data_IF_187829804658
#
_entry.id   IF_187829804658
#
_cell.length_a   1.000
_cell.length_b   1.000
_cell.length_c   1.000
_cell.angle_alpha   90.00
_cell.angle_beta   90.00
_cell.angle_gamma   90.00
#
_symmetry.space_group_name_H-M   'P 1'
#
loop_
_entity.id
_entity.type
_entity.pdbx_description
1 polymer ?
#
# COMPACT_ATOMS: atom_id res chain seq x y z
N UNK A 1 -31.56 -35.73 -95.81
CA UNK A 1 -32.89 -36.30 -96.41
C UNK A 1 -33.08 -35.72 -98.03
N UNK A 2 -33.19 -36.26 -98.74
CA UNK A 2 -33.16 -35.66 -100.17
C UNK A 2 -34.53 -35.67 -100.18
N UNK A 3 -34.81 -35.14 -101.50
CA UNK A 3 -36.64 -34.93 -102.05
C UNK A 3 -36.27 -34.80 -103.48
N UNK A 4 -37.30 -35.25 -104.18
CA UNK A 4 -37.28 -35.06 -105.60
C UNK A 4 -37.58 -33.28 -105.72
N UNK A 5 -37.84 -33.18 -107.04
CA UNK A 5 -38.26 -31.88 -107.52
C UNK A 5 -40.06 -32.77 -107.51
N UNK A 6 -41.17 -31.47 -106.84
CA UNK A 6 -42.54 -31.68 -107.31
C UNK A 6 -43.11 -31.75 -108.56
N UNK A 7 -42.49 -31.49 -109.35
CA UNK A 7 -42.38 -31.59 -110.95
C UNK A 7 -41.95 -33.20 -111.42
N UNK A 8 -41.40 -34.16 -110.29
CA UNK A 8 -41.26 -35.73 -110.92
C UNK A 8 -42.33 -35.92 -111.91
N UNK A 9 -43.54 -36.06 -111.92
CA UNK A 9 -44.51 -36.55 -112.23
C UNK A 9 -44.89 -36.00 -114.01
N UNK A 10 -43.93 -35.00 -114.51
CA UNK A 10 -43.91 -34.20 -115.28
C UNK A 10 -42.21 -34.14 -115.90
N UNK A 11 -42.00 -34.77 -115.42
CA UNK A 11 -40.30 -35.63 -116.03
C UNK A 11 -38.89 -34.40 -115.59
N UNK A 12 -39.06 -34.01 -114.35
CA UNK A 12 -38.20 -33.28 -113.42
C UNK A 12 -37.33 -34.67 -112.91
N UNK A 13 -36.12 -34.88 -113.07
CA UNK A 13 -35.49 -35.59 -111.98
C UNK A 13 -34.76 -35.00 -111.09
N UNK A 14 -34.55 -33.91 -110.39
CA UNK A 14 -33.97 -33.08 -109.83
C UNK A 14 -34.36 -34.08 -108.70
N UNK A 15 -33.20 -33.99 -107.70
CA UNK A 15 -32.86 -34.45 -106.70
C UNK A 15 -32.11 -33.75 -105.67
N UNK A 16 -32.38 -33.32 -104.30
CA UNK A 16 -31.64 -31.93 -103.41
C UNK A 16 -32.09 -31.92 -101.94
N UNK A 17 -31.52 -31.24 -101.31
CA UNK A 17 -31.95 -30.82 -100.16
C UNK A 17 -33.02 -30.30 -100.45
N UNK A 18 -34.32 -30.33 -98.94
CA UNK A 18 -35.15 -29.34 -99.29
C UNK A 18 -34.93 -27.71 -99.72
N UNK A 19 -33.85 -26.98 -99.14
CA UNK A 19 -33.67 -25.81 -99.50
C UNK A 19 -33.67 -25.64 -101.21
N UNK A 20 -32.74 -26.56 -101.43
CA UNK A 20 -32.12 -26.42 -102.81
C UNK A 20 -33.15 -27.00 -103.93
N UNK A 21 -34.22 -28.31 -103.52
CA UNK A 21 -35.21 -28.25 -104.76
C UNK A 21 -36.35 -27.38 -104.62
N UNK A 22 -36.47 -26.18 -103.80
CA UNK A 22 -37.52 -24.98 -103.49
C UNK A 22 -36.94 -23.83 -104.33
N UNK A 23 -35.55 -23.68 -104.57
CA UNK A 23 -34.73 -23.12 -105.25
C UNK A 23 -34.84 -23.61 -106.71
N UNK A 24 -34.67 -24.44 -106.57
CA UNK A 24 -35.06 -25.27 -108.38
C UNK A 24 -36.19 -24.99 -108.97
N UNK A 25 -37.41 -25.15 -107.79
CA UNK A 25 -38.83 -25.32 -108.53
C UNK A 25 -38.73 -23.73 -108.98
N UNK A 26 -38.73 -22.26 -108.18
CA UNK A 26 -38.67 -21.42 -108.65
C UNK A 26 -38.15 -20.62 -109.80
N UNK A 27 -36.77 -21.17 -109.73
CA UNK A 27 -35.92 -20.34 -111.00
C UNK A 27 -35.46 -20.98 -111.88
N UNK A 28 -35.07 -22.43 -111.69
CA UNK A 28 -34.69 -23.45 -112.62
C UNK A 28 -35.50 -24.46 -113.40
N UNK A 29 -36.09 -24.81 -112.69
CA UNK A 29 -37.00 -26.01 -113.50
C UNK A 29 -38.05 -26.01 -114.25
N UNK A 30 -37.25 -26.00 -116.14
CA UNK A 30 -37.74 -26.31 -116.78
C UNK A 30 -39.22 -26.74 -117.18
N UNK A 31 -39.69 -27.79 -115.83
CA UNK A 31 -40.67 -28.98 -116.41
C UNK A 31 -41.77 -28.06 -115.16
N UNK A 32 -42.02 -27.15 -114.85
CA UNK A 32 -43.16 -26.77 -113.75
C UNK A 32 -43.91 -26.20 -114.76
N UNK A 33 -45.19 -26.09 -114.99
CA UNK A 33 -46.65 -25.70 -115.52
C UNK A 33 -46.90 -24.61 -115.55
N UNK A 34 -46.69 -23.78 -116.25
CA UNK A 34 -47.45 -22.81 -117.09
C UNK A 34 -48.86 -22.31 -118.07
N UNK A 35 -49.36 -21.35 -117.50
CA UNK A 35 -50.48 -21.13 -118.16
C UNK A 35 -50.46 -20.13 -119.05
N UNK A 36 -50.64 -20.39 -120.51
CA UNK A 36 -50.06 -19.51 -121.93
C UNK A 36 -51.33 -18.07 -121.50
N UNK A 37 -50.63 -16.88 -121.34
CA UNK A 37 -51.98 -16.32 -120.73
C UNK A 37 -52.62 -15.50 -122.41
N UNK A 38 -52.49 -15.92 -123.50
CA UNK A 38 -52.93 -15.96 -124.80
C UNK A 38 -54.27 -16.78 -124.80
N UNK A 39 -54.05 -18.22 -124.81
CA UNK A 39 -54.98 -18.67 -125.06
C UNK A 39 -55.48 -19.87 -123.53
N UNK A 40 -54.51 -19.89 -122.39
CA UNK A 40 -55.13 -20.08 -121.03
C UNK A 40 -54.95 -21.36 -120.89
N UNK A 41 -54.15 -22.29 -122.36
CA UNK A 41 -53.67 -23.56 -122.12
C UNK A 41 -52.40 -23.72 -121.23
N UNK A 42 -52.44 -25.02 -119.90
CA UNK A 42 -51.68 -25.90 -119.69
C UNK A 42 -50.36 -26.41 -119.89
N UNK A 43 -49.03 -25.84 -119.88
CA UNK A 43 -47.76 -26.39 -120.50
C UNK A 43 -46.45 -26.16 -119.78
N UNK A 44 -45.45 -27.46 -119.90
CA UNK A 44 -44.43 -26.89 -119.30
C UNK A 44 -43.62 -25.67 -119.66
N UNK A 45 -42.83 -25.43 -119.04
CA UNK A 45 -42.18 -24.06 -119.27
C UNK A 45 -41.04 -23.76 -120.44
N UNK A 46 -40.50 -25.12 -120.44
CA UNK A 46 -39.66 -25.21 -121.57
C UNK A 46 -40.50 -25.35 -122.96
N UNK A 47 -41.77 -25.55 -123.02
CA UNK A 47 -42.75 -25.73 -124.05
C UNK A 47 -43.30 -24.64 -124.57
N UNK A 48 -43.36 -23.64 -123.38
CA UNK A 48 -43.83 -22.37 -123.91
C UNK A 48 -43.48 -21.22 -124.91
N UNK A 49 -41.95 -21.65 -125.04
CA UNK A 49 -41.64 -20.58 -125.93
C UNK A 49 -41.63 -21.00 -127.55
N UNK A 50 -41.84 -22.57 -127.54
CA UNK A 50 -42.51 -23.24 -128.83
C UNK A 50 -43.60 -23.01 -129.26
N UNK A 51 -44.70 -22.87 -128.19
CA UNK A 51 -46.24 -22.66 -127.99
C UNK A 51 -46.34 -21.27 -128.48
N UNK A 52 -45.53 -20.28 -128.17
CA UNK A 52 -45.71 -18.63 -128.13
C UNK A 52 -45.33 -18.61 -130.33
N UNK A 53 -44.28 -19.41 -130.75
CA UNK A 53 -43.74 -19.39 -132.01
C UNK A 53 -44.78 -19.86 -132.81
N UNK A 54 -45.29 -21.17 -132.44
CA UNK A 54 -45.99 -21.78 -133.66
C UNK A 54 -47.73 -21.27 -133.53
N UNK A 55 -47.97 -20.37 -133.33
CA UNK A 55 -49.57 -19.96 -133.66
C UNK A 55 -50.19 -20.06 -132.92
N UNK A 56 -50.00 -19.88 -131.42
CA UNK A 56 -51.03 -19.51 -130.54
C UNK A 56 -52.41 -19.28 -130.36
N UNK A 57 -53.13 -19.87 -131.02
CA UNK A 57 -54.76 -19.59 -131.41
C UNK A 57 -55.37 -19.43 -130.15
N UNK A 58 -55.73 -18.17 -130.33
CA UNK A 58 -57.08 -17.15 -129.80
C UNK A 58 -58.20 -18.20 -129.87
N UNK A 59 -59.13 -18.29 -129.29
CA UNK A 59 -60.51 -18.90 -129.42
C UNK A 59 -60.97 -17.16 -129.60
N UNK A 60 -61.54 -17.09 -130.75
CA UNK A 60 -62.26 -15.96 -130.97
C UNK A 60 -64.11 -16.56 -130.75
N UNK A 61 -64.37 -16.31 -129.50
CA UNK A 61 -65.53 -16.78 -128.95
C UNK A 61 -66.51 -15.33 -128.08
N UNK A 62 -67.01 -14.24 -128.59
CA UNK A 62 -67.98 -13.55 -127.90
C UNK A 62 -68.10 -12.12 -127.48
N UNK A 63 -67.58 -11.41 -128.30
CA UNK A 63 -67.77 -10.23 -128.34
C UNK A 63 -69.34 -9.96 -128.80
N UNK A 64 -70.10 -10.48 -127.25
CA UNK A 64 -71.47 -10.39 -126.65
C UNK A 64 -71.34 -8.43 -126.24
N UNK A 65 -71.75 -7.78 -127.58
CA UNK A 65 -72.30 -6.29 -126.89
C UNK A 65 -72.83 -6.26 -125.93
N UNK A 66 -72.25 -5.39 -124.51
CA UNK A 66 -72.58 -5.49 -123.21
C UNK A 66 -72.79 -3.79 -123.17
N UNK A 67 -74.37 -3.97 -123.72
CA UNK A 67 -74.96 -2.41 -123.95
C UNK A 67 -74.53 -1.63 -122.00
N UNK A 68 -73.78 -0.42 -122.27
CA UNK A 68 -73.14 0.46 -121.29
C UNK A 68 -74.32 0.74 -120.77
N UNK A 69 -75.08 0.16 -119.89
CA UNK A 69 -75.85 0.73 -118.88
C UNK A 69 -75.11 1.82 -117.84
N UNK A 70 -76.06 2.93 -117.63
CA UNK A 70 -75.12 3.94 -117.23
C UNK A 70 -74.11 3.74 -116.24
N UNK A 71 -72.94 4.65 -116.54
CA UNK A 71 -71.62 4.18 -115.86
C UNK A 71 -71.95 4.81 -114.26
N UNK A 72 -73.04 5.35 -114.01
CA UNK A 72 -73.71 6.08 -112.40
C UNK A 72 -73.91 5.34 -111.76
N UNK A 73 -74.20 4.14 -112.55
CA UNK A 73 -74.94 2.40 -111.32
C UNK A 73 -73.91 2.06 -110.85
N UNK A 74 -72.63 1.75 -111.70
CA UNK A 74 -71.31 1.63 -111.19
C UNK A 74 -70.30 2.01 -110.35
N UNK A 75 -70.29 3.44 -110.41
CA UNK A 75 -69.18 4.48 -110.15
C UNK A 75 -70.01 4.56 -108.83
N UNK A 76 -70.96 4.48 -108.59
CA UNK A 76 -71.56 4.83 -107.08
C UNK A 76 -71.48 3.89 -105.87
N UNK A 77 -71.59 2.56 -105.93
CA UNK A 77 -70.82 1.22 -105.21
C UNK A 77 -69.41 1.62 -104.79
N UNK A 78 -68.41 2.28 -105.60
CA UNK A 78 -67.33 2.46 -105.14
C UNK A 78 -66.86 3.62 -104.95
N UNK A 79 -67.62 4.92 -105.35
CA UNK A 79 -67.69 5.98 -104.29
C UNK A 79 -67.85 5.69 -103.22
N UNK A 80 -69.01 4.77 -102.52
CA UNK A 80 -68.90 4.66 -101.52
C UNK A 80 -68.20 4.35 -100.85
N UNK A 81 -67.12 2.96 -101.27
CA UNK A 81 -66.56 1.93 -100.29
C UNK A 81 -65.05 3.10 -100.36
N UNK A 82 -64.89 3.56 -101.02
CA UNK A 82 -63.74 4.79 -101.19
C UNK A 82 -63.98 5.56 -100.01
N UNK A 83 -64.95 6.14 -99.70
CA UNK A 83 -65.37 7.02 -98.66
C UNK A 83 -65.49 6.40 -97.41
N UNK A 84 -65.92 5.17 -97.41
CA UNK A 84 -65.40 4.25 -96.23
C UNK A 84 -64.26 3.85 -95.73
N UNK A 85 -63.48 3.50 -96.79
CA UNK A 85 -62.10 3.29 -96.25
C UNK A 85 -61.49 4.82 -96.10
N UNK A 86 -61.64 5.87 -96.27
CA UNK A 86 -61.33 7.08 -95.72
C UNK A 86 -61.46 7.50 -94.38
N UNK A 87 -62.61 6.92 -94.39
CA UNK A 87 -63.31 6.93 -92.86
C UNK A 87 -62.21 6.01 -92.13
N UNK A 88 -62.49 4.71 -92.28
CA UNK A 88 -61.38 4.13 -91.25
C UNK A 88 -59.97 4.49 -91.77
N UNK A 89 -59.58 5.23 -92.38
CA UNK A 89 -58.20 5.56 -92.51
C UNK A 89 -57.94 6.77 -91.44
N UNK A 90 -58.85 7.58 -91.15
CA UNK A 90 -59.10 8.69 -90.67
C UNK A 90 -58.64 8.22 -89.19
N UNK A 91 -60.11 7.07 -88.71
CA UNK A 91 -60.12 6.51 -87.46
C UNK A 91 -58.88 5.83 -87.04
N UNK A 92 -58.32 4.75 -88.31
CA UNK A 92 -56.88 4.51 -87.47
C UNK A 92 -55.78 5.74 -87.45
N UNK A 93 -55.39 6.85 -88.12
CA UNK A 93 -54.82 7.63 -88.14
C UNK A 93 -55.13 8.34 -86.56
N UNK A 94 -56.28 8.64 -86.31
CA UNK A 94 -56.40 9.26 -84.82
C UNK A 94 -56.45 8.27 -83.74
N UNK A 95 -56.09 6.63 -84.10
CA UNK A 95 -56.35 6.01 -82.65
C UNK A 95 -54.69 5.63 -82.72
N UNK A 96 -53.94 6.09 -83.80
CA UNK A 96 -51.86 5.63 -84.06
C UNK A 96 -51.87 6.65 -83.01
N UNK A 97 -52.45 8.46 -83.18
CA UNK A 97 -51.77 9.63 -82.90
C UNK A 97 -52.24 9.44 -80.98
N UNK A 98 -53.52 8.58 -80.81
CA UNK A 98 -53.44 8.49 -79.60
C UNK A 98 -52.64 7.33 -79.12
N UNK A 99 -52.19 6.36 -79.47
CA UNK A 99 -51.29 5.28 -78.66
C UNK A 99 -49.89 6.02 -79.02
N UNK A 100 -49.78 7.20 -79.98
CA UNK A 100 -47.93 7.42 -79.64
C UNK A 100 -47.88 8.57 -78.88
N UNK A 101 -48.91 9.13 -78.02
CA UNK A 101 -49.00 9.93 -77.45
C UNK A 101 -49.27 9.48 -75.72
N UNK A 102 -50.03 7.92 -75.51
CA UNK A 102 -50.06 7.27 -74.39
C UNK A 102 -48.41 6.74 -74.42
N UNK A 103 -47.81 6.09 -75.16
CA UNK A 103 -46.18 5.62 -75.77
C UNK A 103 -45.00 6.84 -74.77
N UNK A 104 -45.60 7.84 -75.87
CA UNK A 104 -44.58 9.37 -75.02
C UNK A 104 -44.67 9.33 -73.66
N UNK A 105 -45.88 9.41 -73.22
CA UNK A 105 -46.22 9.72 -71.64
C UNK A 105 -45.82 8.23 -71.16
N UNK A 106 -45.63 6.92 -71.08
CA UNK A 106 -45.24 6.01 -70.64
C UNK A 106 -43.61 6.17 -70.90
N UNK A 107 -43.00 6.48 -71.68
CA UNK A 107 -41.44 7.00 -72.07
C UNK A 107 -40.83 7.95 -71.15
N UNK A 108 -41.82 9.02 -71.09
CA UNK A 108 -41.52 9.87 -70.36
C UNK A 108 -42.06 9.40 -68.01
N UNK A 109 -42.53 8.93 -68.19
CA UNK A 109 -42.62 7.87 -66.70
C UNK A 109 -41.92 7.04 -66.24
N UNK A 110 -41.02 6.27 -67.05
CA UNK A 110 -39.88 5.31 -67.10
C UNK A 110 -38.81 6.22 -67.14
N UNK A 111 -38.57 7.53 -67.40
CA UNK A 111 -37.49 8.15 -67.41
C UNK A 111 -37.49 8.81 -66.03
N UNK A 112 -38.38 9.39 -65.47
CA UNK A 112 -38.20 9.80 -64.25
C UNK A 112 -38.20 8.74 -63.19
N UNK A 113 -38.76 7.51 -63.57
CA UNK A 113 -38.42 6.57 -62.33
C UNK A 113 -36.93 5.93 -62.49
N UNK A 114 -36.61 5.87 -63.66
CA UNK A 114 -35.10 5.76 -63.62
C UNK A 114 -33.98 6.88 -62.63
N UNK A 115 -34.33 7.84 -63.36
CA UNK A 115 -33.84 9.16 -62.91
C UNK A 115 -33.94 9.05 -61.18
N UNK A 116 -35.13 8.98 -60.21
CA UNK A 116 -35.40 8.66 -59.12
C UNK A 116 -34.73 7.08 -58.44
N UNK A 117 -34.50 6.00 -59.20
CA UNK A 117 -34.00 4.91 -58.92
C UNK A 117 -32.66 4.74 -58.82
N UNK A 118 -32.05 5.93 -59.47
CA UNK A 118 -30.62 6.59 -59.64
C UNK A 118 -30.18 7.14 -58.84
N UNK A 119 -30.85 7.82 -57.88
CA UNK A 119 -30.83 8.64 -56.73
C UNK A 119 -30.82 8.15 -55.25
N UNK A 120 -31.71 7.30 -55.47
CA UNK A 120 -32.04 6.08 -54.64
C UNK A 120 -30.31 5.51 -54.10
N UNK A 121 -29.97 5.07 -55.18
CA UNK A 121 -28.49 3.93 -55.35
C UNK A 121 -28.16 4.94 -54.93
N UNK A 122 -27.42 6.38 -55.53
CA UNK A 122 -26.46 7.31 -55.19
C UNK A 122 -26.34 7.49 -52.98
N UNK A 123 -28.34 7.71 -53.11
CA UNK A 123 -28.66 7.86 -51.66
C UNK A 123 -28.01 6.91 -50.46
N UNK A 124 -28.26 5.27 -50.95
CA UNK A 124 -27.73 4.21 -50.37
C UNK A 124 -26.26 4.23 -50.27
N UNK A 125 -25.31 4.33 -51.50
CA UNK A 125 -24.15 4.14 -51.33
C UNK A 125 -23.60 5.02 -50.23
N UNK A 126 -23.75 6.65 -50.50
CA UNK A 126 -23.48 7.43 -49.48
C UNK A 126 -23.77 6.86 -47.85
N UNK A 127 -24.96 6.41 -47.65
CA UNK A 127 -25.23 6.05 -46.23
C UNK A 127 -24.61 4.75 -46.05
N UNK A 128 -24.21 3.52 -46.78
CA UNK A 128 -22.83 2.47 -46.79
C UNK A 128 -21.57 3.10 -46.57
N UNK A 129 -21.65 4.46 -47.21
CA UNK A 129 -19.94 4.74 -46.65
C UNK A 129 -19.99 5.53 -45.58
N UNK A 130 -21.05 5.91 -45.01
CA UNK A 130 -21.40 6.92 -43.85
C UNK A 130 -21.44 5.70 -42.68
N UNK A 131 -22.17 4.83 -42.82
CA UNK A 131 -22.03 3.30 -41.72
C UNK A 131 -20.46 2.59 -41.45
N UNK A 132 -20.06 2.71 -42.85
CA UNK A 132 -18.70 1.69 -42.71
C UNK A 132 -17.59 2.80 -41.98
N UNK A 133 -17.41 4.39 -42.30
CA UNK A 133 -17.27 5.08 -41.73
C UNK A 133 -16.86 5.14 -40.06
N UNK A 134 -18.45 5.44 -39.62
CA UNK A 134 -18.83 5.29 -38.42
C UNK A 134 -18.40 4.17 -37.31
N UNK A 135 -18.18 2.71 -38.09
CA UNK A 135 -18.37 1.77 -37.96
C UNK A 135 -16.56 2.03 -37.58
N UNK A 136 -15.68 2.21 -38.40
CA UNK A 136 -14.67 2.04 -38.44
C UNK A 136 -14.04 3.26 -37.18
N UNK A 137 -14.81 4.06 -37.07
CA UNK A 137 -14.66 5.09 -35.84
C UNK A 137 -14.88 4.55 -34.38
N UNK A 138 -16.06 3.43 -34.46
CA UNK A 138 -16.56 3.72 -33.31
C UNK A 138 -15.21 1.89 -32.81
N UNK A 139 -15.04 1.28 -34.30
CA UNK A 139 -14.02 0.40 -33.71
C UNK A 139 -12.90 1.16 -33.28
N UNK A 140 -12.19 1.59 -33.57
CA UNK A 140 -10.69 2.32 -33.52
C UNK A 140 -10.49 3.44 -31.82
N UNK A 141 -11.98 3.31 -31.42
CA UNK A 141 -12.64 3.94 -30.32
C UNK A 141 -12.43 3.01 -29.16
N UNK A 142 -13.33 2.00 -29.26
CA UNK A 142 -13.22 0.02 -28.40
C UNK A 142 -11.67 0.23 -28.39
N UNK A 143 -10.90 0.10 -29.18
CA UNK A 143 -9.68 -0.35 -29.17
C UNK A 143 -8.94 0.86 -28.38
N UNK A 144 -8.87 1.68 -28.59
CA UNK A 144 -8.11 2.58 -27.83
C UNK A 144 -8.95 2.73 -26.10
N UNK A 145 -9.86 2.35 -25.69
CA UNK A 145 -10.71 2.36 -24.23
C UNK A 145 -10.03 0.99 -23.76
N UNK A 146 -10.09 0.15 -24.93
CA UNK A 146 -9.17 -1.36 -24.44
C UNK A 146 -7.88 -1.18 -23.61
N UNK A 147 -7.11 -0.89 -24.79
CA UNK A 147 -5.46 -0.09 -24.53
C UNK A 147 -5.71 0.54 -22.95
N UNK A 148 -6.12 1.48 -22.86
CA UNK A 148 -6.08 2.31 -21.51
C UNK A 148 -6.79 1.14 -20.37
N UNK A 149 -7.67 0.60 -20.46
CA UNK A 149 -8.29 -0.39 -19.80
C UNK A 149 -7.16 -1.26 -19.18
N UNK A 150 -6.46 -1.62 -20.21
CA UNK A 150 -5.40 -2.35 -19.57
C UNK A 150 -4.26 -1.77 -18.93
N UNK A 151 -4.00 -0.65 -19.59
CA UNK A 151 -2.49 0.22 -18.41
C UNK A 151 -3.13 0.20 -17.26
N UNK A 152 -4.14 0.91 -17.03
CA UNK A 152 -5.04 0.94 -15.58
C UNK A 152 -4.97 -0.37 -15.09
N UNK A 153 -5.59 -1.61 -15.67
CA UNK A 153 -5.16 -3.03 -14.75
C UNK A 153 -4.07 -3.25 -14.40
N UNK A 154 -3.18 -3.24 -15.09
CA UNK A 154 -1.54 -3.32 -15.23
C UNK A 154 -1.19 -2.65 -13.72
N UNK A 155 -1.36 -1.05 -14.27
CA UNK A 155 -1.05 -0.20 -12.69
C UNK A 155 -1.76 -0.60 -11.53
N UNK A 156 -3.28 -1.07 -11.30
CA UNK A 156 -3.89 -1.31 -10.65
C UNK A 156 -2.97 -2.50 -9.56
N UNK A 157 -2.43 -3.88 -10.50
CA UNK A 157 -1.42 -5.00 -10.29
C UNK A 157 -0.07 -4.42 -9.64
N UNK A 158 0.01 -3.10 -9.87
CA UNK A 158 1.43 -2.90 -9.20
C UNK A 158 1.58 -2.17 -8.04
N UNK A 159 0.08 -1.27 -8.07
CA UNK A 159 -0.15 -1.19 -6.63
C UNK A 159 -0.14 -2.16 -5.98
N UNK A 160 -1.04 -2.93 -6.13
CA UNK A 160 -1.50 -3.64 -5.12
C UNK A 160 -0.57 -4.80 -4.76
N UNK A 161 0.86 -5.33 -5.78
CA UNK A 161 1.79 -5.68 -5.25
C UNK A 161 2.46 -4.54 -3.93
N UNK A 162 2.79 -3.64 -4.38
CA UNK A 162 3.41 -2.35 -3.32
C UNK A 162 2.76 -2.48 -2.10
N UNK A 163 1.42 -2.67 -1.86
CA UNK A 163 0.24 -2.61 -0.50
C UNK A 163 0.58 -4.17 0.05
N UNK A 164 0.58 -4.77 -0.61
CA UNK A 164 1.40 -6.40 0.29
C UNK A 164 2.72 -6.18 0.71
N UNK A 165 3.11 -5.53 -0.01
CA UNK A 165 5.04 -5.66 0.63
C UNK A 165 4.72 -4.86 1.66
N UNK A 166 4.41 -3.78 1.55
CA UNK A 166 3.78 -3.01 2.86
C UNK A 166 3.33 -3.39 4.01
N UNK A 167 2.23 -4.04 3.61
CA UNK A 167 1.26 -4.84 4.73
C UNK A 167 2.63 -5.60 5.70
N UNK A 168 3.26 -6.77 4.53
CA UNK A 168 4.49 -7.75 5.19
C UNK A 168 5.22 -7.50 5.84
N UNK A 169 6.38 -6.19 5.73
CA UNK A 169 6.80 -5.50 6.25
C UNK A 169 6.54 -4.99 7.41
N UNK A 170 4.96 -4.12 7.47
CA UNK A 170 4.45 -3.85 8.99
C UNK A 170 4.63 -5.28 9.87
N UNK A 171 3.96 -6.16 9.19
CA UNK A 171 3.49 -7.38 9.97
C UNK A 171 4.75 -7.62 10.80
N UNK A 172 5.89 -7.62 10.15
CA UNK A 172 7.21 -8.26 10.27
C UNK A 172 7.51 -7.20 11.64
N UNK A 173 7.86 -5.88 11.21
CA UNK A 173 7.65 -5.13 12.13
C UNK A 173 6.87 -4.86 13.54
N UNK A 174 6.00 -5.15 13.83
CA UNK A 174 4.89 -5.23 14.60
C UNK A 174 5.46 -6.59 15.24
N UNK A 175 5.57 -7.53 14.57
CA UNK A 175 6.06 -8.92 15.15
C UNK A 175 7.04 -8.59 16.13
N UNK A 176 8.21 -8.21 15.81
CA UNK A 176 9.70 -7.56 16.10
C UNK A 176 9.48 -6.65 17.44
N UNK A 177 8.64 -5.61 16.97
CA UNK A 177 8.54 -4.54 18.09
C UNK A 177 7.68 -5.56 19.77
N UNK A 178 6.38 -5.70 19.36
CA UNK A 178 6.12 -6.80 20.26
C UNK A 178 6.75 -7.79 20.80
N UNK A 179 7.68 -8.53 20.42
CA UNK A 179 8.85 -9.41 21.06
C UNK A 179 9.71 -9.12 22.04
N UNK A 180 9.92 -7.50 21.49
CA UNK A 180 11.24 -6.67 22.46
C UNK A 180 10.66 -6.24 23.30
N UNK A 181 9.18 -5.44 23.25
CA UNK A 181 8.49 -5.25 24.71
C UNK A 181 8.19 -6.21 25.76
N UNK A 182 7.76 -7.54 25.02
CA UNK A 182 7.66 -9.15 25.69
C UNK A 182 8.91 -9.13 26.66
N UNK A 183 10.11 -9.27 25.96
CA UNK A 183 11.38 -9.23 26.57
C UNK A 183 11.41 -8.64 27.55
N UNK A 184 11.37 -6.93 27.09
CA UNK A 184 11.56 -6.12 28.50
C UNK A 184 10.35 -6.27 29.46
N UNK A 185 9.69 -6.27 29.39
CA UNK A 185 8.37 -6.85 30.30
C UNK A 185 8.69 -7.87 31.17
N UNK A 186 9.22 -8.85 30.60
CA UNK A 186 9.73 -10.16 31.43
C UNK A 186 10.75 -9.69 32.41
N UNK A 187 12.19 -9.27 31.68
CA UNK A 187 12.80 -8.69 32.85
C UNK A 187 12.08 -7.85 33.69
N UNK A 188 11.80 -6.60 33.47
CA UNK A 188 10.76 -5.94 34.46
C UNK A 188 10.63 -6.94 35.26
N UNK A 189 9.25 -7.93 34.84
CA UNK A 189 9.18 -8.43 36.01
C UNK A 189 9.90 -9.61 36.86
N UNK A 190 11.21 -10.14 35.98
CA UNK A 190 12.18 -10.55 37.23
C UNK A 190 12.47 -9.70 37.88
N UNK A 191 13.32 -8.51 37.67
CA UNK A 191 13.83 -7.67 38.47
C UNK A 191 12.78 -6.90 39.72
N UNK A 192 11.64 -7.28 39.30
CA UNK A 192 10.44 -7.27 40.27
C UNK A 192 10.46 -8.33 41.48
N UNK A 193 10.45 -9.30 41.38
CA UNK A 193 10.35 -10.19 41.93
C UNK A 193 11.43 -10.70 42.61
N UNK A 194 12.77 -10.07 42.24
CA UNK A 194 14.20 -9.87 42.67
C UNK A 194 14.19 -9.34 43.80
N UNK A 195 13.31 -7.97 43.64
CA UNK A 195 13.48 -7.10 44.61
C UNK A 195 12.42 -7.37 45.53
N UNK A 196 11.66 -7.58 45.39
CA UNK A 196 10.33 -8.08 46.54
C UNK A 196 10.79 -9.58 47.71
N UNK A 197 11.65 -10.70 47.03
CA UNK A 197 12.63 -11.06 47.43
C UNK A 197 13.74 -10.57 48.37
N UNK A 198 14.13 -9.29 47.76
CA UNK A 198 15.10 -8.73 48.59
C UNK A 198 14.57 -7.94 50.07
N UNK A 199 13.31 -7.15 49.78
CA UNK A 199 13.04 -6.52 50.88
C UNK A 199 12.58 -7.35 52.40
N UNK A 200 11.86 -8.25 52.23
CA UNK A 200 11.89 -9.07 53.45
C UNK A 200 13.13 -9.69 53.89
N UNK A 201 14.12 -9.63 52.99
CA UNK A 201 15.33 -10.16 53.47
C UNK A 201 16.21 -9.05 54.67
N UNK A 202 15.98 -8.23 53.65
CA UNK A 202 17.02 -6.79 54.45
C UNK A 202 15.73 -6.45 55.89
N UNK A 203 14.56 -6.24 55.60
CA UNK A 203 13.62 -6.16 56.79
C UNK A 203 14.01 -6.64 58.16
N UNK A 204 14.08 -7.95 58.10
CA UNK A 204 14.49 -8.92 58.90
C UNK A 204 15.24 -9.30 59.50
N UNK A 205 16.69 -9.12 58.37
CA UNK A 205 17.98 -8.51 59.60
C UNK A 205 17.83 -7.43 60.26
N UNK A 206 17.26 -6.11 59.92
CA UNK A 206 17.39 -4.65 60.52
C UNK A 206 16.48 -4.93 61.46
N UNK A 207 15.25 -6.06 61.53
CA UNK A 207 14.61 -6.22 62.70
C UNK A 207 15.25 -6.95 63.66
N UNK A 208 15.83 -7.92 63.69
CA UNK A 208 16.88 -8.94 64.44
C UNK A 208 17.85 -7.90 64.97
N UNK A 209 18.96 -7.22 63.89
CA UNK A 209 19.49 -6.01 64.83
C UNK A 209 19.02 -5.11 65.55
N UNK A 210 17.78 -4.52 65.59
CA UNK A 210 17.38 -3.34 66.31
C UNK A 210 16.72 -4.50 67.83
N UNK A 211 16.07 -5.27 67.53
CA UNK A 211 16.37 -6.03 68.72
C UNK A 211 17.23 -6.64 69.43
N UNK A 212 18.31 -7.03 68.59
CA UNK A 212 19.93 -7.03 69.80
C UNK A 212 20.13 -5.63 70.33
N UNK A 213 20.09 -4.73 69.63
CA UNK A 213 20.06 -3.87 70.54
C UNK A 213 19.31 -3.19 71.45
N UNK A 214 17.88 -3.55 71.61
CA UNK A 214 17.09 -3.36 72.33
C UNK A 214 17.46 -4.41 73.40
N UNK A 215 17.67 -5.56 73.42
CA UNK A 215 18.11 -5.93 74.62
C UNK A 215 19.37 -5.72 74.90
N UNK A 216 20.39 -4.96 74.18
CA UNK A 216 21.40 -4.85 74.63
C UNK A 216 21.40 -3.74 75.52
N UNK A 217 20.83 -2.50 75.23
CA UNK A 217 20.34 -1.74 75.88
C UNK A 217 19.56 -1.65 77.04
N UNK A 218 18.09 -2.36 77.16
CA UNK A 218 17.47 -3.41 78.10
C UNK A 218 18.62 -3.95 79.53
N UNK A 219 19.66 -4.24 79.39
CA UNK A 219 20.51 -5.13 79.92
C UNK A 219 21.36 -4.08 80.80
N UNK A 220 22.09 -3.39 79.89
CA UNK A 220 22.98 -1.71 80.35
C UNK A 220 21.89 -0.94 81.24
N UNK A 221 20.69 -0.82 80.79
CA UNK A 221 20.01 -0.16 82.05
C UNK A 221 19.52 -1.07 83.23
N UNK A 222 19.37 -1.99 83.60
CA UNK A 222 19.54 -2.89 84.18
C UNK A 222 20.63 -3.13 85.05
N UNK A 223 21.92 -3.14 84.14
CA UNK A 223 23.06 -3.05 84.96
C UNK A 223 23.16 -1.88 86.09
N UNK A 224 23.07 -0.80 85.34
CA UNK A 224 23.04 0.67 85.90
C UNK A 224 22.17 0.76 86.97
N UNK A 225 21.19 0.35 86.94
CA UNK A 225 20.11 0.04 87.90
C UNK A 225 20.62 -0.32 89.15
N UNK A 226 21.00 -1.43 88.88
CA UNK A 226 21.94 -2.61 89.86
C UNK A 226 23.33 -2.12 90.71
N UNK A 227 24.22 -1.54 90.06
CA UNK A 227 25.16 -0.46 90.13
C UNK A 227 24.46 0.91 90.91
N UNK A 228 23.55 1.48 90.89
CA UNK A 228 22.92 2.18 91.52
C UNK A 228 22.31 1.94 92.87
N UNK A 229 21.65 0.75 93.18
CA UNK A 229 21.79 -0.14 94.21
C UNK A 229 22.75 0.30 95.08
N UNK A 230 24.31 -0.96 94.97
CA UNK A 230 25.06 -1.41 95.42
C UNK A 230 25.35 0.31 95.74
N UNK A 231 25.73 1.42 94.68
CA UNK A 231 26.35 2.87 95.46
C UNK A 231 25.51 2.90 96.55
N UNK A 232 24.19 3.05 96.40
CA UNK A 232 23.11 3.47 97.64
C UNK A 232 23.41 2.67 98.98
N UNK A 233 23.79 1.31 98.86
CA UNK A 233 23.98 0.84 99.87
C UNK A 233 25.14 0.87 100.65
N UNK A 234 26.29 1.09 100.00
CA UNK A 234 28.01 1.95 99.99
C UNK A 234 27.86 2.78 101.00
N UNK A 235 27.00 4.17 100.06
CA UNK A 235 26.79 5.64 100.83
C UNK A 235 26.45 5.09 102.08
N UNK A 236 25.52 4.33 102.66
CA UNK A 236 24.43 3.91 103.49
C UNK A 236 25.19 3.78 104.54
N UNK A 237 26.59 2.55 104.04
CA UNK A 237 27.56 2.11 105.27
C UNK A 237 28.50 3.08 105.43
N UNK A 238 29.01 3.78 104.61
CA UNK A 238 30.04 4.57 104.85
C UNK A 238 29.31 5.96 105.86
N UNK A 239 27.95 6.17 105.80
CA UNK A 239 27.55 7.35 106.62
C UNK A 239 27.37 6.32 107.96
N UNK A 240 27.07 5.25 108.14
CA UNK A 240 27.32 4.94 109.21
C UNK A 240 28.78 4.62 110.06
N UNK A 241 29.89 4.58 109.38
CA UNK A 241 30.71 4.15 109.61
C UNK A 241 31.65 5.68 109.78
N UNK A 242 31.61 6.50 109.00
CA UNK A 242 31.99 8.23 109.54
C UNK A 242 30.57 8.92 110.52
N UNK A 243 29.67 8.33 111.11
CA UNK A 243 29.05 8.24 112.53
C UNK A 243 29.77 7.79 113.63
N UNK A 244 30.33 6.88 113.56
CA UNK A 244 30.70 6.08 114.17
C UNK A 244 31.95 6.03 114.38
N UNK A 245 32.71 6.70 113.33
CA UNK A 245 34.31 7.13 113.60
C UNK A 245 34.18 8.64 114.20
N UNK A 246 33.39 9.63 114.36
CA UNK A 246 33.44 11.01 114.83
C UNK A 246 32.97 11.06 116.39
N UNK A 247 31.93 9.87 116.54
CA UNK A 247 31.67 9.64 117.69
C UNK A 247 32.73 9.06 118.76
N UNK A 248 33.67 8.08 118.07
CA UNK A 248 35.20 7.55 118.58
C UNK A 248 35.96 9.03 119.09
N UNK A 249 36.25 9.43 118.14
CA UNK A 249 36.89 10.98 118.22
C UNK A 249 36.44 11.74 119.36
N UNK A 250 35.16 12.25 118.97
CA UNK A 250 34.65 12.98 120.51
C UNK A 250 34.95 12.63 121.51
N UNK A 251 34.83 11.09 122.09
CA UNK A 251 34.96 10.66 123.19
C UNK A 251 37.20 10.54 123.62
N UNK A 252 37.82 10.55 122.11
CA UNK A 252 39.10 10.14 122.75
C UNK A 252 39.83 11.76 123.06
N UNK A 253 39.09 13.11 122.13
CA UNK A 253 39.53 14.24 122.83
C UNK A 253 39.01 14.83 123.95
N UNK A 254 37.59 14.29 124.52
CA UNK A 254 37.24 14.38 126.02
C UNK A 254 38.93 13.76 127.32
N UNK A 255 39.01 13.10 126.97
CA UNK A 255 40.13 11.96 127.40
C UNK A 255 41.30 12.95 127.40
N UNK A 256 41.81 13.74 126.76
CA UNK A 256 42.94 14.16 126.41
C UNK A 256 43.04 15.77 126.90
N UNK A 257 41.50 16.46 127.12
CA UNK A 257 41.49 17.48 127.79
C UNK A 257 41.75 17.42 129.20
N UNK A 258 41.67 16.68 130.09
CA UNK A 258 41.94 15.92 131.56
C UNK A 258 43.55 15.78 131.70
N UNK A 259 44.07 15.66 131.29
CA UNK A 259 45.24 15.55 131.77
C UNK A 259 46.60 16.79 131.64
N UNK A 260 47.43 16.94 133.06
CA UNK A 260 47.95 17.82 133.02
C UNK A 260 49.46 17.40 132.75
N UNK A 261 49.60 18.43 131.48
CA UNK A 261 51.34 18.42 130.94
C UNK A 261 52.01 18.86 132.15
N UNK A 262 53.47 17.84 132.36
CA UNK A 262 54.39 18.71 134.05
C UNK A 262 55.28 19.12 132.82
N UNK A 263 55.46 20.73 133.48
CA UNK A 263 56.44 21.64 132.80
C UNK A 263 57.75 21.25 133.22
N UNK A 264 58.33 20.85 132.15
CA UNK A 264 60.05 20.42 132.03
C UNK A 264 61.08 22.08 132.38
N UNK A 265 61.72 21.56 133.50
CA UNK A 265 62.63 22.31 133.97
C UNK A 265 63.68 22.84 133.05
N UNK A 266 64.44 24.08 132.99
CA UNK A 266 65.43 24.27 132.03
C UNK A 266 66.22 23.80 132.20
N UNK A 267 67.44 22.81 130.95
CA UNK A 267 68.75 22.75 130.66
C UNK A 267 69.58 23.64 130.36
N UNK A 268 70.63 23.07 131.12
CA UNK A 268 71.92 24.20 130.72
C UNK A 268 73.10 23.26 130.47
N UNK A 269 73.75 23.79 129.39
CA UNK A 269 74.57 23.10 129.11
C UNK A 269 76.37 23.75 129.53
N UNK A 270 77.51 22.95 129.66
CA UNK A 270 78.58 23.52 129.77
C UNK A 270 79.59 22.84 128.79
N UNK A 271 80.45 23.44 128.09
CA UNK A 271 81.56 23.53 127.27
C UNK A 271 82.73 23.29 128.23
N UNK A 272 82.98 22.16 127.90
CA UNK A 272 84.85 21.78 128.78
C UNK A 272 85.69 22.00 127.47
N UNK A 273 87.19 22.89 127.81
CA UNK A 273 88.14 23.12 126.68
C UNK A 273 87.84 24.39 125.80
N UNK A 274 87.04 25.08 126.11
CA UNK A 274 86.42 26.12 125.48
C UNK A 274 87.73 27.00 124.80
N UNK A 275 88.22 27.25 125.49
CA UNK A 275 89.69 28.31 125.36
C UNK A 275 90.67 27.38 124.11
N UNK A 276 90.88 26.30 123.88
CA UNK A 276 91.55 25.45 123.10
C UNK A 276 90.96 25.41 121.75
N UNK A 277 89.37 25.15 121.83
CA UNK A 277 88.36 25.47 120.74
C UNK A 277 88.42 26.95 119.72
N UNK A 278 88.22 27.82 120.91
CA UNK A 278 88.48 29.21 121.08
C UNK A 278 89.79 29.87 119.78
N UNK A 279 91.20 29.13 120.54
CA UNK A 279 92.27 29.59 119.98
C UNK A 279 92.39 28.81 118.17
N UNK A 280 91.89 27.81 118.10
CA UNK A 280 91.87 26.95 117.23
C UNK A 280 90.92 27.90 115.83
N UNK A 281 90.13 27.98 116.62
CA UNK A 281 88.59 29.02 115.33
C UNK A 281 89.68 30.25 115.22
N UNK A 282 90.63 30.86 115.74
CA UNK A 282 91.13 32.22 115.90
C UNK A 282 92.03 31.71 114.77
N UNK A 283 92.48 30.85 114.51
CA UNK A 283 94.09 30.33 113.59
C UNK A 283 93.42 30.03 112.09
N UNK A 284 92.42 29.06 112.52
CA UNK A 284 91.78 28.14 111.14
C UNK A 284 90.17 29.43 110.10
N UNK A 285 90.06 30.37 110.99
CA UNK A 285 89.13 30.81 110.71
C UNK A 285 87.47 30.42 111.14
N UNK A 286 87.16 28.56 111.23
CA UNK A 286 86.28 27.77 111.95
C UNK A 286 86.89 26.77 112.28
N UNK A 287 86.25 26.58 113.73
CA UNK A 287 85.89 25.19 114.34
C UNK A 287 84.89 24.87 114.57
N UNK A 288 85.25 23.22 114.35
CA UNK A 288 83.30 22.80 114.82
C UNK A 288 83.86 21.56 115.76
N UNK A 289 83.37 21.31 116.52
CA UNK A 289 83.29 20.38 117.98
C UNK A 289 81.76 19.87 118.17
N UNK A 290 82.04 18.35 117.91
CA UNK A 290 80.57 17.67 118.65
C UNK A 290 81.63 17.03 119.50
N UNK A 291 79.94 16.14 120.40
CA UNK A 291 80.50 14.95 121.13
C UNK A 291 80.30 13.67 120.67
N UNK A 292 81.10 12.89 120.64
CA UNK A 292 81.38 11.45 119.79
C UNK A 292 80.58 11.06 119.89
N UNK A 293 79.19 11.13 120.57
CA UNK A 293 78.28 9.92 121.63
C UNK A 293 77.00 10.91 121.47
N UNK A 294 76.02 10.12 120.70
CA UNK A 294 74.71 11.18 121.18
C UNK A 294 73.70 10.95 122.35
N UNK A 295 73.36 12.02 122.67
CA UNK A 295 72.92 11.99 124.36
C UNK A 295 71.28 11.48 123.78
N UNK A 296 70.48 10.41 124.40
CA UNK A 296 69.01 10.93 124.36
C UNK A 296 68.53 11.16 125.18
N UNK A 297 67.39 12.06 124.98
CA UNK A 297 66.44 13.16 125.63
C UNK A 297 65.28 12.76 125.07
N UNK A 298 64.12 12.77 126.10
CA UNK A 298 62.77 12.01 125.33
C UNK A 298 62.16 11.49 124.46
N UNK A 299 63.17 10.39 124.73
CA UNK A 299 62.78 9.32 123.29
C UNK A 299 63.67 10.08 121.97
N UNK A 300 64.24 11.21 122.08
CA UNK A 300 65.16 11.78 120.72
C UNK A 300 66.64 11.46 120.77
N UNK A 301 67.36 11.38 120.18
CA UNK A 301 68.75 11.04 120.05
C UNK A 301 69.09 12.35 119.75
N UNK A 302 69.77 12.97 120.46
CA UNK A 302 70.46 14.68 120.25
C UNK A 302 71.67 14.14 120.16
N UNK A 303 72.88 14.95 118.88
CA UNK A 303 74.34 15.11 119.43
C UNK A 303 74.62 15.96 119.07
N UNK A 304 74.63 16.73 120.42
CA UNK A 304 75.24 18.13 120.99
C UNK A 304 76.27 18.62 119.88
N UNK A 305 76.44 19.40 119.30
CA UNK A 305 77.61 20.13 118.27
C UNK A 305 77.81 21.52 118.55
N UNK A 306 78.90 22.16 118.48
CA UNK A 306 79.42 23.19 118.65
C UNK A 306 79.88 24.11 117.75
N UNK A 307 79.36 24.93 117.28
CA UNK A 307 80.73 25.28 115.95
C UNK A 307 80.88 27.00 116.55
N UNK A 308 81.80 27.17 115.94
CA UNK A 308 82.89 29.08 116.01
C UNK A 308 83.24 28.93 115.33
N UNK A 309 82.86 30.65 114.49
CA UNK A 309 82.81 30.78 113.30
C UNK A 309 83.86 32.37 113.82
N UNK A 310 85.30 33.15 113.31
CA UNK A 310 85.88 34.04 113.45
C UNK A 310 85.23 35.01 111.84
N UNK A 311 84.27 36.04 112.19
CA UNK A 311 83.92 37.12 111.87
C UNK A 311 84.80 38.56 112.11
N UNK A 312 85.03 39.53 110.88
CA UNK A 312 85.37 40.19 111.10
C UNK A 312 86.54 40.83 112.54
N UNK A 313 87.43 39.30 113.37
CA UNK A 313 88.03 39.68 114.05
C UNK A 313 87.39 39.07 115.42
N UNK A 314 85.96 38.97 115.54
CA UNK A 314 85.61 38.48 117.14
C UNK A 314 84.86 36.98 116.46
N UNK A 315 84.67 35.88 117.43
CA UNK A 315 84.14 34.84 117.53
C UNK A 315 82.93 34.76 117.92
N UNK A 316 82.10 34.12 116.69
CA UNK A 316 80.67 34.07 117.14
C UNK A 316 80.33 32.63 117.27
N UNK A 317 79.47 31.99 118.16
CA UNK A 317 79.24 30.76 118.70
C UNK A 317 77.76 30.30 117.91
N UNK A 318 77.54 29.78 117.06
CA UNK A 318 76.23 28.75 116.63
C UNK A 318 75.94 27.62 117.38
#
# INVERSE_FOLDING_TARGET
MQIHCWNLSNGCDALGAACEIVEHFQKDCQYHAVTCFRCKQSMAYKELSGHLETDCFIPEGNASSMRYGSLDATITPFAHDIGQLRDQLSSVQSSLQETKELIAGQVQLFRERADADMHVTESVHTLDNTLKESMRQSQLSADRTAEELALITNTLRDVLVSVRKIKTSLETYITEATSEVSVACQNLQQELEDFTDFTPQVLGKTEQRLEGLENTARERLKNELDMQKTLKCLNERLSDDVCRNISALGKAAQVISELPLCTSEPLVWTVRGWSKLKKAATINGEVEASAENPKYFFGYSILPGIRILKDDGDLTLL
#
